data_IF_278877893912
#
_entry.id   IF_278877893912
#
_cell.length_a   1.000
_cell.length_b   1.000
_cell.length_c   1.000
_cell.angle_alpha   90.00
_cell.angle_beta   90.00
_cell.angle_gamma   90.00
#
_symmetry.space_group_name_H-M   'P 1'
#
loop_
_entity.id
_entity.type
_entity.pdbx_description
1 polymer ?
#
# COMPACT_ATOMS: atom_id res chain seq x y z
N UNK A 1 1.61 7.68 -15.74
CA UNK A 1 2.96 8.35 -14.79
C UNK A 1 2.00 8.19 -13.69
N UNK A 2 1.39 9.35 -13.30
CA UNK A 2 0.71 9.37 -12.42
C UNK A 2 -0.35 8.16 -11.63
N UNK A 3 -1.10 7.81 -12.52
CA UNK A 3 -1.43 5.91 -12.49
C UNK A 3 -0.90 5.21 -12.21
N UNK A 4 0.67 5.07 -12.68
CA UNK A 4 1.48 4.30 -12.19
C UNK A 4 1.82 4.20 -10.60
N UNK A 5 2.18 5.60 -10.55
CA UNK A 5 2.91 6.02 -9.45
C UNK A 5 1.74 5.94 -8.09
N UNK A 6 0.51 5.70 -8.35
CA UNK A 6 -0.56 5.60 -7.70
C UNK A 6 -0.69 4.28 -7.38
N UNK A 7 -0.96 3.32 -8.23
CA UNK A 7 -0.91 1.81 -8.15
C UNK A 7 0.64 1.23 -7.52
N UNK A 8 1.66 1.74 -7.36
CA UNK A 8 3.18 1.59 -6.78
C UNK A 8 2.59 1.83 -5.32
N UNK A 9 1.83 2.62 -4.95
CA UNK A 9 1.63 3.28 -3.48
C UNK A 9 0.48 2.22 -3.23
N UNK A 10 -0.47 1.58 -3.70
CA UNK A 10 -1.69 0.57 -3.60
C UNK A 10 -1.11 -0.54 -3.15
N UNK A 11 -0.03 -0.75 -3.94
CA UNK A 11 0.84 -2.64 -3.43
C UNK A 11 2.24 -2.18 -2.98
N UNK A 12 2.36 -1.06 -2.43
CA UNK A 12 3.80 -1.12 -1.60
C UNK A 12 3.33 -0.45 -0.67
N UNK A 13 2.35 0.13 -0.18
CA UNK A 13 1.68 1.40 1.03
C UNK A 13 2.81 2.13 1.42
N UNK A 14 3.34 2.94 0.39
CA UNK A 14 4.72 4.12 0.36
C UNK A 14 4.23 4.95 0.62
N UNK A 15 4.01 5.72 1.44
CA UNK A 15 3.64 7.58 1.23
C UNK A 15 3.85 8.08 -0.14
N UNK A 16 3.84 9.07 -0.05
CA UNK A 16 4.14 10.14 -1.33
C UNK A 16 5.74 10.25 -0.93
N UNK A 17 6.13 11.06 0.38
CA UNK A 17 7.42 11.08 0.43
C UNK A 17 8.18 10.18 0.70
N UNK A 18 7.67 8.77 0.52
CA UNK A 18 9.17 7.57 0.51
C UNK A 18 9.12 7.20 -1.16
N UNK A 19 7.79 7.16 -1.95
CA UNK A 19 7.75 7.03 -3.57
C UNK A 19 8.49 8.06 -4.26
N UNK A 20 8.66 9.36 -3.69
CA UNK A 20 9.65 10.55 -4.02
C UNK A 20 11.01 9.96 -4.27
N UNK A 21 11.19 9.19 -2.89
CA UNK A 21 12.94 9.15 -2.51
C UNK A 21 13.24 7.86 -2.98
N UNK A 22 12.71 6.83 -3.40
CA UNK A 22 12.85 5.69 -3.62
C UNK A 22 13.94 5.49 -4.38
N UNK A 23 14.83 4.82 -4.19
CA UNK A 23 15.87 4.23 -5.22
C UNK A 23 16.26 2.79 -4.81
N UNK A 24 17.14 2.17 -6.57
CA UNK A 24 17.73 1.31 -5.97
C UNK A 24 18.45 0.49 -4.37
N UNK A 25 19.29 1.50 -3.62
CA UNK A 25 19.42 1.31 -2.74
C UNK A 25 18.56 1.08 -1.38
N UNK A 26 17.44 1.06 -1.50
CA UNK A 26 16.55 0.48 -0.87
C UNK A 26 15.68 -0.30 -1.31
N UNK A 27 15.99 -1.25 -1.88
CA UNK A 27 15.98 -2.75 -2.43
C UNK A 27 16.70 -3.81 -1.66
N UNK A 28 16.22 -4.52 -1.39
CA UNK A 28 16.83 -6.33 -0.81
C UNK A 28 16.32 -7.35 -0.93
N UNK A 29 17.35 -7.99 -1.79
CA UNK A 29 16.63 -9.41 -1.72
C UNK A 29 16.64 -10.03 -0.58
N UNK A 30 15.48 -11.16 -0.23
CA UNK A 30 15.68 -12.26 0.79
C UNK A 30 14.75 -13.36 0.58
N UNK A 31 15.11 -14.13 0.11
CA UNK A 31 14.55 -15.66 0.00
C UNK A 31 13.82 -15.21 -0.92
N UNK A 32 14.47 -14.76 -2.57
CA UNK A 32 14.16 -14.63 -3.68
C UNK A 32 13.14 -13.26 -4.26
N UNK A 33 12.57 -12.52 -2.55
CA UNK A 33 11.77 -11.77 -2.90
C UNK A 33 12.32 -10.01 -2.58
N UNK A 34 12.04 -9.53 -3.63
CA UNK A 34 12.42 -8.20 -3.38
C UNK A 34 11.60 -7.36 -2.33
N UNK A 35 12.55 -6.69 -1.19
CA UNK A 35 11.59 -6.14 -0.14
C UNK A 35 12.80 -4.56 -0.73
N UNK A 36 11.63 -3.75 -0.04
CA UNK A 36 11.51 -2.17 0.01
C UNK A 36 12.31 -1.88 1.76
N UNK A 37 13.23 -1.80 1.89
CA UNK A 37 13.79 -1.48 3.10
C UNK A 37 14.15 0.41 2.89
N UNK A 38 13.35 0.81 4.18
CA UNK A 38 13.36 2.26 4.61
C UNK A 38 13.57 2.92 5.31
N UNK A 39 13.84 4.29 6.02
CA UNK A 39 12.92 4.70 7.39
C UNK A 39 11.73 5.93 6.58
N UNK A 40 10.74 5.44 7.77
CA UNK A 40 9.91 6.81 7.95
C UNK A 40 10.23 7.99 8.11
N UNK A 41 9.66 8.94 7.20
CA UNK A 41 10.30 10.19 7.22
C UNK A 41 10.35 11.04 8.34
N UNK A 42 8.61 10.50 8.86
CA UNK A 42 7.59 11.44 10.18
C UNK A 42 8.42 10.89 11.47
N UNK A 43 8.79 9.58 11.20
CA UNK A 43 9.06 8.68 12.94
C UNK A 43 10.21 8.15 12.74
N UNK A 44 10.78 8.23 11.62
CA UNK A 44 12.85 7.52 11.91
C UNK A 44 12.29 6.16 11.94
N UNK A 45 11.43 5.74 11.97
CA UNK A 45 11.25 3.93 12.14
C UNK A 45 11.45 3.10 10.94
N UNK A 46 12.29 2.27 10.97
CA UNK A 46 12.91 1.56 9.99
C UNK A 46 11.80 0.57 9.45
N UNK A 47 11.36 0.19 8.02
CA UNK A 47 10.24 -0.90 7.86
C UNK A 47 10.57 -1.67 6.69
N UNK A 48 10.03 -2.44 6.36
CA UNK A 48 10.32 -3.70 5.62
C UNK A 48 9.02 -3.98 4.99
N UNK A 49 8.69 -3.83 3.37
CA UNK A 49 7.53 -4.22 2.67
C UNK A 49 7.77 -5.11 1.34
N UNK A 50 7.31 -5.76 1.17
CA UNK A 50 7.55 -6.91 0.53
C UNK A 50 7.39 -6.09 -1.14
N UNK A 51 7.82 -6.12 -2.01
CA UNK A 51 7.87 -5.68 -2.87
C UNK A 51 6.73 -6.19 -4.01
N UNK A 52 5.39 -6.37 -3.62
CA UNK A 52 4.47 -7.33 -4.56
C UNK A 52 4.44 -7.15 -6.29
N UNK A 53 4.31 -8.27 -6.65
CA UNK A 53 4.30 -8.77 -8.16
C UNK A 53 4.02 -7.16 -9.02
N UNK A 54 2.90 -6.70 -8.43
CA UNK A 54 2.24 -5.36 -9.40
C UNK A 54 3.09 -4.14 -9.27
N UNK A 55 3.60 -4.02 -8.00
CA UNK A 55 4.79 -2.97 -7.33
C UNK A 55 5.92 -3.29 -8.36
N UNK A 56 6.21 -4.12 -8.59
CA UNK A 56 7.68 -4.78 -9.05
C UNK A 56 7.46 -4.45 -10.80
N UNK A 57 6.47 -4.99 -11.36
CA UNK A 57 6.11 -4.40 -12.74
C UNK A 57 5.75 -3.08 -13.16
N UNK A 58 5.68 -2.41 -12.62
CA UNK A 58 5.95 -0.47 -11.92
C UNK A 58 7.29 -0.54 -12.03
N UNK A 59 7.86 -0.78 -11.13
CA UNK A 59 9.54 -0.64 -10.84
C UNK A 59 10.43 -1.40 -12.22
N UNK A 60 10.01 -1.89 -12.85
CA UNK A 60 11.31 -2.43 -13.41
C UNK A 60 10.51 -1.75 -15.13
N UNK A 61 8.86 -1.45 -15.08
CA UNK A 61 8.66 -0.37 -16.42
C UNK A 61 9.54 0.82 -16.33
N UNK A 62 10.18 1.36 -14.91
CA UNK A 62 10.75 2.90 -14.98
C UNK A 62 12.03 2.80 -14.59
N UNK A 63 12.50 1.75 -14.86
CA UNK A 63 14.00 1.54 -14.78
C UNK A 63 14.64 1.75 -13.07
N UNK A 64 13.55 1.29 -12.11
CA UNK A 64 13.52 1.96 -10.89
C UNK A 64 13.89 3.66 -10.33
N UNK A 65 13.50 4.13 -11.69
CA UNK A 65 13.32 5.45 -11.53
C UNK A 65 11.52 6.07 -11.79
N UNK A 66 10.83 5.76 -10.87
CA UNK A 66 9.63 6.25 -10.85
C UNK A 66 9.19 7.81 -11.04
N UNK A 67 8.30 8.28 -12.10
CA UNK A 67 8.24 9.63 -12.54
C UNK A 67 7.86 10.35 -11.73
N UNK A 68 7.52 10.59 -10.58
CA UNK A 68 6.82 11.24 -9.41
C UNK A 68 6.74 12.74 -9.50
N UNK A 69 5.75 13.55 -9.49
CA UNK A 69 5.28 14.49 -9.70
C UNK A 69 5.32 15.06 -8.41
N UNK A 70 5.56 16.87 -8.63
CA UNK A 70 5.67 17.56 -7.14
C UNK A 70 4.23 17.01 -6.49
N UNK A 71 4.05 16.80 -5.16
CA UNK A 71 2.67 16.44 -4.16
C UNK A 71 1.33 17.41 -4.48
N UNK A 72 1.40 18.30 -4.66
CA UNK A 72 0.52 19.41 -5.24
C UNK A 72 0.36 18.52 -6.72
N UNK A 73 0.96 18.78 -8.00
CA UNK A 73 0.82 18.32 -9.32
C UNK A 73 0.05 16.92 -8.86
N UNK A 74 0.50 15.91 -8.66
CA UNK A 74 0.29 14.44 -8.20
C UNK A 74 -1.12 14.40 -7.63
N UNK A 75 -1.48 14.80 -6.70
CA UNK A 75 -2.69 15.26 -5.93
C UNK A 75 -3.79 15.46 -7.22
N UNK A 76 -3.16 16.85 -7.78
CA UNK A 76 -4.46 17.41 -8.72
C UNK A 76 -4.52 16.18 -10.08
N UNK A 77 -3.68 15.94 -10.27
CA UNK A 77 -4.29 14.74 -11.60
C UNK A 77 -4.67 13.62 -11.11
N UNK A 78 -4.43 12.99 -9.62
CA UNK A 78 -5.24 12.19 -8.98
C UNK A 78 -6.62 12.35 -9.11
N UNK A 79 -7.02 13.62 -8.68
CA UNK A 79 -8.73 14.17 -8.82
C UNK A 79 -8.52 14.02 -10.09
N UNK A 80 -8.02 14.55 -11.37
CA UNK A 80 -8.82 14.57 -12.64
C UNK A 80 -8.88 13.17 -13.19
N UNK A 81 -8.40 12.47 -12.67
CA UNK A 81 -7.99 10.75 -13.13
C UNK A 81 -9.44 10.72 -12.23
N UNK A 82 -9.53 10.64 -11.25
CA UNK A 82 -11.34 10.25 -10.80
C UNK A 82 -12.32 10.48 -11.26
N UNK A 83 -12.40 12.05 -11.94
CA UNK A 83 -13.11 12.48 -12.81
C UNK A 83 -13.55 11.92 -13.86
N UNK A 84 -12.56 11.94 -14.73
CA UNK A 84 -12.17 11.03 -15.80
C UNK A 84 -12.74 10.06 -16.36
N UNK A 85 -12.09 8.69 -14.72
CA UNK A 85 -12.78 7.81 -15.29
C UNK A 85 -14.80 7.61 -14.31
N UNK A 86 -14.98 8.32 -13.95
CA UNK A 86 -16.56 8.65 -13.14
C UNK A 86 -16.29 8.02 -11.93
N UNK A 87 -15.20 7.78 -10.87
CA UNK A 87 -15.12 7.40 -9.58
C UNK A 87 -15.75 7.92 -8.68
N UNK A 88 -16.65 7.67 -8.01
CA UNK A 88 -17.39 8.28 -7.20
C UNK A 88 -15.97 8.33 -5.83
N UNK A 89 -14.63 8.78 -5.76
CA UNK A 89 -13.61 8.76 -4.47
C UNK A 89 -12.76 9.79 -5.13
N UNK A 90 -12.28 10.37 -3.68
CA UNK A 90 -11.24 11.22 -3.73
C UNK A 90 -9.77 10.68 -4.18
N UNK A 91 -9.37 10.23 -4.87
CA UNK A 91 -7.87 9.75 -5.17
C UNK A 91 -6.85 10.74 -5.09
N UNK A 92 -6.20 10.31 -3.46
CA UNK A 92 -5.18 10.39 -3.19
C UNK A 92 -4.15 9.73 -2.70
N UNK A 93 -2.53 9.95 -2.59
CA UNK A 93 -1.40 9.75 -2.19
C UNK A 93 -1.86 9.02 -0.59
N UNK A 94 -2.77 9.45 0.01
CA UNK A 94 -3.39 8.74 1.19
C UNK A 94 -4.01 7.77 0.96
N UNK A 95 -4.95 7.84 0.30
CA UNK A 95 -6.47 6.68 -0.39
C UNK A 95 -5.34 5.32 -0.70
N UNK A 96 -4.12 5.29 -1.77
CA UNK A 96 -3.36 4.67 -2.10
C UNK A 96 -2.86 3.56 -0.57
N UNK A 97 -2.15 4.38 0.32
CA UNK A 97 -1.60 3.52 1.48
C UNK A 97 -2.83 2.65 2.07
N UNK A 98 -4.05 3.76 2.02
CA UNK A 98 -5.34 3.03 3.04
C UNK A 98 -5.62 1.86 2.13
N UNK A 99 -5.76 1.63 0.79
CA UNK A 99 -6.05 0.70 0.07
C UNK A 99 -4.53 -0.52 0.51
N UNK A 100 -3.56 -0.35 0.41
CA UNK A 100 -2.81 -1.01 0.48
C UNK A 100 -3.10 -2.35 2.18
N UNK A 101 -3.83 -1.36 2.84
CA UNK A 101 -4.00 -2.17 4.11
C UNK A 101 -4.62 -2.36 4.26
N UNK A 102 -5.88 -1.81 3.73
CA UNK A 102 -7.61 -2.98 4.08
C UNK A 102 -7.81 -3.82 3.04
N UNK A 103 -7.45 -3.57 1.53
CA UNK A 103 -7.49 -4.53 0.50
C UNK A 103 -6.38 -5.55 0.26
N UNK A 104 -4.84 -5.06 0.60
CA UNK A 104 -3.89 -5.65 0.03
C UNK A 104 -3.55 -6.63 1.01
N UNK A 105 -3.42 -5.76 2.30
CA UNK A 105 -3.22 -6.74 4.00
C UNK A 105 -3.99 -7.27 4.41
N UNK A 106 -4.86 -6.50 4.67
CA UNK A 106 -5.97 -7.27 5.81
C UNK A 106 -7.18 -7.81 5.37
N UNK A 107 -7.35 -7.49 3.45
CA UNK A 107 -8.46 -8.24 2.73
C UNK A 107 -7.78 -9.57 2.07
N UNK A 108 -6.61 -10.08 2.55
CA UNK A 108 -5.81 -10.90 2.04
C UNK A 108 -5.80 -11.92 3.37
N UNK A 109 -6.36 -11.39 4.29
CA UNK A 109 -6.22 -12.03 5.92
C UNK A 109 -4.67 -12.10 6.66
N UNK A 110 -3.64 -11.33 6.16
CA UNK A 110 -2.58 -10.88 6.87
C UNK A 110 -3.21 -10.38 8.26
N UNK A 111 -2.59 -11.16 9.50
CA UNK A 111 -2.62 -10.54 11.03
C UNK A 111 -2.39 -9.10 11.00
N UNK A 112 -3.06 -8.42 11.68
CA UNK A 112 -3.45 -6.85 12.04
C UNK A 112 -2.14 -6.37 12.49
N UNK A 113 -1.56 -7.23 13.32
CA UNK A 113 0.05 -7.17 13.96
C UNK A 113 1.06 -7.12 12.94
N UNK A 114 0.46 -8.11 12.00
CA UNK A 114 1.67 -7.92 10.36
C UNK A 114 1.49 -6.84 9.72
N UNK A 115 0.65 -6.49 9.51
CA UNK A 115 0.41 -5.54 8.69
C UNK A 115 0.47 -4.39 9.61
N UNK A 116 0.90 -3.91 10.55
CA UNK A 116 1.31 -2.81 11.63
C UNK A 116 2.30 -2.73 11.44
N UNK A 117 3.33 -3.87 11.53
CA UNK A 117 4.66 -3.80 11.53
C UNK A 117 5.20 -3.77 9.75
N UNK A 118 4.64 -3.88 9.05
CA UNK A 118 4.98 -3.88 7.34
C UNK A 118 5.12 -2.08 7.38
N UNK A 119 3.89 -1.85 7.98
CA UNK A 119 3.52 -0.64 7.56
C UNK A 119 4.65 0.33 8.48
N UNK A 120 5.25 -0.11 9.12
CA UNK A 120 6.12 0.77 10.17
C UNK A 120 5.18 1.82 11.30
N UNK A 121 4.19 1.02 11.65
CA UNK A 121 3.20 2.08 12.46
C UNK A 121 3.58 2.35 13.71
N UNK A 122 3.77 2.99 14.02
CA UNK A 122 3.99 3.14 15.82
C UNK A 122 3.56 2.75 16.86
N UNK A 123 1.61 2.44 16.46
CA UNK A 123 1.02 1.73 17.19
C UNK A 123 0.12 1.09 16.85
N UNK A 124 -1.01 -0.14 16.69
CA UNK A 124 -1.30 -0.98 15.87
C UNK A 124 -3.04 -0.40 15.37
N UNK A 125 -3.09 1.04 16.46
CA UNK A 125 -4.41 1.73 16.86
C UNK A 125 -4.99 2.01 15.61
N UNK A 126 -3.76 2.35 14.40
CA UNK A 126 -3.65 3.40 13.47
C UNK A 126 -4.21 1.97 12.36
N UNK A 127 -4.03 0.69 12.57
CA UNK A 127 -3.87 -0.36 11.15
C UNK A 127 -5.77 -0.54 11.90
N UNK A 128 -6.00 -0.38 13.38
CA UNK A 128 -6.89 -1.24 13.85
C UNK A 128 -8.60 -0.41 13.28
N UNK A 129 -8.15 1.42 13.71
CA UNK A 129 -8.93 1.80 12.68
C UNK A 129 -9.41 1.63 11.19
N UNK A 130 -8.46 1.59 10.54
CA UNK A 130 -8.59 0.59 9.47
C UNK A 130 -9.70 -0.68 9.19
N UNK A 131 -9.08 -1.22 10.17
CA UNK A 131 -9.53 -2.70 10.58
C UNK A 131 -11.16 -2.55 10.57
N UNK A 132 -11.73 -1.46 10.83
CA UNK A 132 -13.03 -1.30 11.82
C UNK A 132 -13.71 -0.71 10.07
N UNK A 133 -13.51 -0.77 9.48
CA UNK A 133 -13.69 0.10 8.32
C UNK A 133 -13.91 -1.12 7.21
N UNK A 134 -13.26 -2.47 7.87
CA UNK A 134 -13.30 -3.58 6.16
C UNK A 134 -14.56 -4.39 6.83
N UNK A 135 -15.65 -4.21 5.47
CA UNK A 135 -16.90 -4.37 5.46
C UNK A 135 -17.24 -5.65 6.00
N UNK A 136 -18.73 -5.88 6.61
CA UNK A 136 -19.71 -7.45 6.20
C UNK A 136 -18.74 -8.08 5.44
N UNK A 137 -18.64 -7.92 3.99
CA UNK A 137 -18.29 -9.06 3.09
C UNK A 137 -16.83 -10.07 3.62
N UNK A 138 -15.87 -9.50 4.54
CA UNK A 138 -14.90 -10.09 5.21
C UNK A 138 -15.35 -10.92 6.59
N UNK A 139 -16.06 -10.53 7.10
CA UNK A 139 -16.94 -11.29 7.99
C UNK A 139 -17.57 -12.41 7.55
N UNK A 140 -18.33 -12.31 7.12
CA UNK A 140 -19.23 -13.38 5.90
C UNK A 140 -18.03 -14.56 5.48
N UNK A 141 -16.88 -14.35 4.53
CA UNK A 141 -15.96 -14.83 4.60
C UNK A 141 -15.52 -15.89 5.51
N UNK A 142 -15.33 -15.28 6.51
CA UNK A 142 -14.26 -15.64 7.68
C UNK A 142 -15.46 -16.81 8.26
N UNK A 143 -16.93 -16.64 8.66
CA UNK A 143 -17.68 -17.47 9.09
C UNK A 143 -17.89 -18.59 8.33
N UNK A 144 -17.93 -18.28 6.99
CA UNK A 144 -17.89 -19.30 5.94
C UNK A 144 -16.74 -20.23 6.13
N UNK A 145 -15.62 -19.79 6.03
CA UNK A 145 -14.43 -20.61 6.27
C UNK A 145 -14.73 -21.44 7.47
N UNK A 146 -14.83 -20.62 9.06
CA UNK A 146 -15.37 -21.39 10.36
C UNK A 146 -16.03 -22.96 9.65
N UNK A 147 -16.88 -22.93 9.11
CA UNK A 147 -18.06 -23.76 8.43
C UNK A 147 -17.54 -24.95 8.04
N UNK A 148 -16.69 -24.73 7.42
CA UNK A 148 -15.86 -25.53 6.30
C UNK A 148 -15.04 -26.38 7.29
N UNK A 149 -14.53 -26.07 8.60
CA UNK A 149 -13.80 -26.54 9.41
C UNK A 149 -14.00 -27.30 10.11
N UNK A 150 -15.15 -26.98 10.58
CA UNK A 150 -16.07 -27.79 11.62
C UNK A 150 -16.97 -28.51 11.27
N UNK A 151 -17.12 -29.25 9.35
CA UNK A 151 -17.99 -29.93 9.33
C UNK A 151 -17.63 -31.48 9.09
#
# INVERSE_FOLDING_TARGET
KVRDCFIFSCYSGLAYAEIAAINNDNIVVKNNINWISMKRKKTQRSFLIPMLPPALAIWDKYEANLPVLSNQKYNKNLKELATLLNLNVNLSTHLARKTFTTTVLLGNNIPLKVASTLLGHSNTRITEKHYAEITNDLLEQHVASLFEIFK
#
